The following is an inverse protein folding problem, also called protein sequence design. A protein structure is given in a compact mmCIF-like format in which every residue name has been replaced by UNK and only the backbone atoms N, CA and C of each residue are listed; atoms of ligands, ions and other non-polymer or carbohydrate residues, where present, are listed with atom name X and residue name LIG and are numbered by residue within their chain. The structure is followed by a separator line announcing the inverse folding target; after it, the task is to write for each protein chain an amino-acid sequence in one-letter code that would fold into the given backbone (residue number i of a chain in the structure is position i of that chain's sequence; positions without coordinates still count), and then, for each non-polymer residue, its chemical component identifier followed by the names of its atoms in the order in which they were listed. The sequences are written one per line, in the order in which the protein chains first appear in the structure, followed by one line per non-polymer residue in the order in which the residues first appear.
data_IF_100362922842
#
_entry.id   IF_100362922842
#
_cell.length_a   1.000
_cell.length_b   1.000
_cell.length_c   1.000
_cell.angle_alpha   90.00
_cell.angle_beta   90.00
_cell.angle_gamma   90.00
#
_symmetry.space_group_name_H-M   'P 1'
#
loop_
_entity.id
_entity.type
_entity.pdbx_description
1 polymer ?
#
# COMPACT_ATOMS: atom_id res chain seq x y z
N UNK A 1 -20.14 0.62 12.51
CA UNK A 1 -19.73 0.44 11.09
C UNK A 1 -18.45 -0.78 11.11
N UNK A 2 -18.65 -1.42 10.26
CA UNK A 2 -17.65 -2.36 10.17
C UNK A 2 -16.27 -1.55 9.62
N UNK A 3 -14.52 -1.61 9.80
CA UNK A 3 -13.86 -1.24 9.00
C UNK A 3 -13.91 -1.84 7.77
N UNK A 4 -14.31 -0.93 6.32
CA UNK A 4 -13.84 -1.23 5.14
C UNK A 4 -12.63 -1.81 4.77
N UNK A 5 -11.37 -1.47 5.27
CA UNK A 5 -10.21 -2.50 5.48
C UNK A 5 -9.79 -3.26 6.44
N UNK A 6 -9.50 -4.22 6.20
CA UNK A 6 -9.58 -5.11 7.03
C UNK A 6 -7.99 -5.09 8.05
N UNK A 7 -6.91 -5.56 6.68
CA UNK A 7 -6.19 -5.61 6.85
C UNK A 7 -5.05 -5.18 5.78
N UNK A 8 -3.82 -4.37 5.42
CA UNK A 8 -2.77 -3.80 4.61
C UNK A 8 -1.82 -4.67 5.00
N UNK A 9 -1.25 -5.44 3.96
CA UNK A 9 0.43 -5.69 4.03
C UNK A 9 0.99 -5.16 3.48
N UNK A 10 2.32 -4.75 3.85
CA UNK A 10 2.98 -4.28 2.79
C UNK A 10 4.21 -5.15 2.52
N UNK A 11 4.82 -5.94 1.17
CA UNK A 11 5.85 -6.78 1.02
C UNK A 11 5.28 -8.28 1.87
N UNK A 12 4.19 -8.49 1.98
CA UNK A 12 3.80 -9.44 2.68
C UNK A 12 3.06 -9.71 3.61
N UNK A 13 3.82 -8.79 4.51
CA UNK A 13 4.00 -8.79 5.58
C UNK A 13 3.15 -7.39 6.42
N UNK A 14 2.16 -7.58 7.34
CA UNK A 14 0.88 -6.81 7.64
C UNK A 14 1.61 -5.60 8.27
N UNK A 15 1.23 -4.36 7.96
CA UNK A 15 1.25 -3.36 7.56
C UNK A 15 1.22 -2.66 9.69
N UNK A 16 1.93 -2.38 10.08
CA UNK A 16 1.82 -1.48 11.15
C UNK A 16 2.91 -0.22 11.14
N UNK A 17 2.16 0.83 11.85
CA UNK A 17 2.89 2.28 11.40
C UNK A 17 3.87 2.67 12.51
N UNK A 18 3.93 2.10 13.72
CA UNK A 18 4.64 1.63 14.47
C UNK A 18 5.75 0.58 14.71
N UNK A 19 5.56 -0.37 13.65
CA UNK A 19 6.66 -1.37 13.49
C UNK A 19 8.39 -0.65 12.80
N UNK A 20 9.14 -1.60 12.90
CA UNK A 20 10.40 -1.21 12.48
C UNK A 20 10.22 -0.98 11.14
N UNK A 21 10.33 0.20 10.45
CA UNK A 21 10.26 0.84 8.88
C UNK A 21 11.46 -0.73 7.89
N UNK A 22 12.71 -1.22 8.59
CA UNK A 22 13.30 -2.29 8.31
C UNK A 22 12.72 -3.26 7.80
N UNK A 23 11.65 -4.07 8.12
CA UNK A 23 10.29 -4.88 7.95
C UNK A 23 9.82 -4.57 6.61
N UNK A 24 9.87 -3.36 6.29
CA UNK A 24 9.39 -2.70 4.54
C UNK A 24 10.22 -2.55 3.95
N UNK A 25 11.38 -2.16 3.80
CA UNK A 25 12.64 -1.68 3.31
C UNK A 25 12.70 -2.55 2.03
N UNK A 26 13.38 -1.83 1.00
CA UNK A 26 13.56 -2.20 -0.23
C UNK A 26 15.18 -1.63 -0.73
N UNK A 27 15.76 -2.01 -1.73
CA UNK A 27 16.73 -1.54 -2.51
C UNK A 27 16.19 -1.02 -3.59
N UNK A 28 16.66 0.40 -4.41
CA UNK A 28 16.35 -0.03 -5.96
C UNK A 28 16.30 -0.97 -6.77
N UNK A 29 14.88 -0.58 -7.39
CA UNK A 29 14.40 -1.58 -8.42
C UNK A 29 14.11 -3.15 -7.74
N UNK A 30 14.12 -3.28 -6.61
CA UNK A 30 13.14 -4.45 -5.58
C UNK A 30 11.30 -4.10 -5.43
N UNK A 31 11.37 -5.24 -5.89
CA UNK A 31 9.30 -4.83 -6.40
C UNK A 31 9.22 -4.33 -4.28
N UNK A 32 8.15 -3.57 -4.52
CA UNK A 32 7.01 -3.47 -3.43
C UNK A 32 6.14 -4.27 -3.69
N UNK A 33 4.89 -4.48 -2.85
CA UNK A 33 4.26 -5.35 -2.91
C UNK A 33 2.60 -4.53 -2.14
N UNK A 34 2.30 -3.64 -2.30
CA UNK A 34 1.04 -3.52 -1.28
C UNK A 34 -0.22 -4.00 -1.81
N UNK A 35 -0.66 -5.17 -0.76
CA UNK A 35 -2.12 -5.59 -0.55
C UNK A 35 -3.31 -4.88 0.69
N UNK A 36 -4.66 -4.83 0.38
CA UNK A 36 -5.31 -4.47 1.06
C UNK A 36 -6.43 -5.25 0.67
N UNK A 37 -6.93 -5.88 2.36
CA UNK A 37 -7.84 -6.93 2.32
C UNK A 37 -9.09 -5.81 2.66
N UNK A 38 -10.38 -6.02 2.18
CA UNK A 38 -11.42 -5.33 1.93
C UNK A 38 -12.40 -6.04 2.17
N UNK A 39 -13.25 -5.75 3.39
CA UNK A 39 -14.84 -6.33 3.81
C UNK A 39 -15.77 -5.47 3.48
N UNK A 40 -17.16 -6.02 3.53
CA UNK A 40 -18.19 -5.65 3.82
C UNK A 40 -19.03 -6.27 1.81
N UNK A 41 -19.78 -4.80 1.47
CA UNK A 41 -20.61 -5.15 0.42
C UNK A 41 -20.42 -4.49 -0.86
N UNK A 42 -21.21 -4.42 -2.07
CA UNK A 42 -21.04 -3.65 -3.48
C UNK A 42 -19.82 -3.64 -3.80
N UNK A 43 -19.19 -2.40 -4.19
CA UNK A 43 -18.08 -2.69 -5.06
C UNK A 43 -17.53 -1.11 -5.01
N UNK A 44 -15.97 -1.23 -4.97
CA UNK A 44 -14.68 -0.26 -4.51
C UNK A 44 -14.29 0.54 -5.23
N UNK A 45 -13.70 1.38 -5.32
CA UNK A 45 -12.49 1.93 -6.25
C UNK A 45 -11.43 2.25 -5.24
N UNK A 46 -10.12 1.88 -6.09
CA UNK A 46 -9.33 1.23 -4.71
C UNK A 46 -8.02 1.80 -5.70
N UNK A 47 -7.10 3.26 -5.42
CA UNK A 47 -5.99 3.78 -5.98
C UNK A 47 -4.62 3.74 -4.43
N UNK A 48 -4.00 3.69 -5.16
CA UNK A 48 -2.69 3.74 -4.60
C UNK A 48 -1.62 4.57 -5.30
N UNK A 49 -1.64 5.65 -4.38
CA UNK A 49 -0.48 6.61 -5.19
C UNK A 49 0.81 6.84 -4.54
N UNK A 50 1.89 7.39 -5.04
CA UNK A 50 3.18 8.07 -4.18
C UNK A 50 3.79 8.74 -5.23
N UNK A 51 4.46 9.67 -4.70
CA UNK A 51 5.46 10.93 -5.58
C UNK A 51 4.00 11.54 -6.22
N UNK A 52 3.40 12.10 -5.96
CA UNK A 52 1.97 12.94 -6.95
C UNK A 52 1.49 11.60 -8.38
N UNK A 53 1.96 10.87 -8.54
CA UNK A 53 1.89 9.67 -9.21
C UNK A 53 0.70 8.50 -8.68
N UNK A 54 0.29 7.92 -9.63
CA UNK A 54 -0.73 6.78 -9.07
C UNK A 54 -0.05 5.41 -9.83
N UNK A 55 0.35 4.57 -9.04
CA UNK A 55 0.80 3.58 -9.02
C UNK A 55 0.14 2.08 -9.78
N UNK A 56 -0.98 2.17 -8.70
CA UNK A 56 -2.40 1.33 -9.28
C UNK A 56 -3.52 1.74 -8.76
N UNK A 57 -4.10 1.38 -9.93
CA UNK A 57 -6.14 2.01 -9.94
C UNK A 57 -6.74 0.48 -9.89
N UNK A 58 -8.02 0.12 -9.34
CA UNK A 58 -8.73 -0.90 -9.52
C UNK A 58 -9.98 -1.03 -8.97
N UNK A 59 -10.87 -1.35 -9.51
CA UNK A 59 -12.44 -1.71 -9.06
C UNK A 59 -12.57 -2.70 -8.63
N UNK A 60 -13.07 -3.36 -7.22
CA UNK A 60 -13.40 -4.51 -6.47
C UNK A 60 -14.74 -4.94 -5.59
N UNK A 61 -15.06 -5.78 -6.49
CA UNK A 61 -16.56 -6.65 -5.85
C UNK A 61 -15.72 -6.97 -4.01
N UNK A 62 -16.44 -6.30 -3.01
CA UNK A 62 -16.82 -6.61 -1.95
C UNK A 62 -17.36 -7.97 -1.66
N UNK A 63 -16.55 -8.68 -0.42
CA UNK A 63 -15.68 -8.63 -0.19
C UNK A 63 -14.31 -9.03 -1.09
N UNK A 64 -13.23 -8.37 -0.42
CA UNK A 64 -12.29 -8.82 -2.09
C UNK A 64 -10.66 -7.98 -1.38
N UNK A 65 -9.87 -8.31 -2.54
CA UNK A 65 -8.30 -7.57 -2.41
C UNK A 65 -7.46 -7.34 -3.22
N UNK A 66 -7.05 -5.69 -2.88
CA UNK A 66 -6.09 -4.72 -4.00
C UNK A 66 -4.95 -5.64 -3.71
N UNK A 67 -4.32 -5.49 -4.75
CA UNK A 67 -2.92 -5.89 -5.04
C UNK A 67 -2.36 -5.22 -5.92
N UNK A 68 -1.27 -4.45 -5.53
CA UNK A 68 -0.56 -3.19 -6.36
C UNK A 68 1.26 -3.54 -6.23
N UNK A 69 1.88 -3.84 -7.59
CA UNK A 69 3.24 -3.94 -7.25
C UNK A 69 3.70 -3.07 -8.15
N UNK A 70 4.55 -2.75 -7.55
CA UNK A 70 5.77 -1.26 -8.00
C UNK A 70 7.51 -1.35 -7.38
N UNK A 71 8.44 -0.36 -8.22
CA UNK A 71 9.30 -0.37 -7.91
C UNK A 71 9.92 1.39 -7.74
N UNK A 72 10.93 1.84 -6.89
CA UNK A 72 11.59 2.73 -7.67
C UNK A 72 13.14 2.63 -7.54
N UNK A 73 13.35 3.41 -8.58
CA UNK A 73 14.70 3.76 -9.02
C UNK A 73 15.41 4.32 -8.16
N UNK A 74 14.99 5.02 -7.24
CA UNK A 74 15.93 5.67 -6.19
C UNK A 74 15.75 5.90 -4.72
N UNK A 75 16.76 5.63 -4.27
CA UNK A 75 16.80 5.55 -2.59
C UNK A 75 15.85 6.76 -2.12
N UNK A 76 15.29 6.41 -0.75
CA UNK A 76 14.35 7.95 -0.35
C UNK A 76 13.46 7.33 0.59
N UNK A 77 12.82 7.97 0.74
CA UNK A 77 11.63 7.52 2.05
C UNK A 77 10.32 8.62 1.22
N UNK A 78 9.47 8.05 0.79
CA UNK A 78 8.39 8.24 0.16
C UNK A 78 7.03 7.74 1.12
N UNK A 79 5.61 8.79 1.12
CA UNK A 79 4.77 8.41 1.38
C UNK A 79 3.48 7.92 0.48
N UNK A 80 3.24 6.29 0.34
CA UNK A 80 2.00 6.15 -0.23
C UNK A 80 0.68 6.06 0.23
N UNK A 81 -0.19 7.01 -0.56
CA UNK A 81 -1.19 7.26 0.29
C UNK A 81 -2.49 5.75 -1.01
N UNK A 82 -3.32 5.30 -0.19
CA UNK A 82 -3.98 3.75 -0.36
C UNK A 82 -5.63 4.66 -0.19
N UNK A 83 -6.07 5.43 -1.65
CA UNK A 83 -7.46 5.82 -1.22
C UNK A 83 -8.67 4.75 -1.84
N UNK A 84 -9.47 4.44 -0.87
CA UNK A 84 -10.67 3.83 -1.23
C UNK A 84 -11.89 4.76 -1.33
N UNK A 85 -12.68 4.30 -2.46
CA UNK A 85 -13.69 5.20 -2.46
C UNK A 85 -15.01 4.21 -2.57
N UNK A 86 -16.27 4.17 -2.16
CA UNK A 86 -17.37 3.53 -1.96
C UNK A 86 -18.38 4.84 -1.94
N UNK A 87 -19.07 4.76 -3.05
CA UNK A 87 -20.31 5.50 -3.46
C UNK A 87 -19.13 7.27 -2.93
N UNK A 88 -20.28 8.11 -2.12
CA UNK A 88 -19.02 8.94 -1.39
C UNK A 88 -18.65 8.84 -0.68
N UNK A 89 -18.60 7.93 -0.30
CA UNK A 89 -17.51 7.92 0.91
C UNK A 89 -15.91 7.32 0.83
N UNK A 90 -14.72 8.33 0.87
CA UNK A 90 -13.44 8.41 0.54
C UNK A 90 -12.59 8.26 2.12
N UNK A 91 -11.83 6.84 1.89
CA UNK A 91 -11.31 6.67 2.91
C UNK A 91 -9.77 6.22 3.02
N UNK A 92 -8.54 7.21 3.32
CA UNK A 92 -7.01 7.49 2.98
C UNK A 92 -6.48 7.01 3.93
N UNK A 93 -5.30 5.92 3.73
CA UNK A 93 -4.48 5.50 4.63
C UNK A 93 -2.87 5.50 4.30
N UNK A 94 -2.00 6.35 5.11
CA UNK A 94 -0.40 6.62 4.28
C UNK A 94 -0.23 5.29 4.56
N UNK A 95 1.23 4.79 4.14
CA UNK A 95 1.62 3.73 4.29
C UNK A 95 3.10 4.46 3.68
N UNK A 96 4.43 4.66 5.02
CA UNK A 96 5.32 4.63 4.31
C UNK A 96 6.33 3.65 3.99
N UNK A 97 7.05 4.46 3.02
CA UNK A 97 7.88 3.30 2.05
C UNK A 97 9.20 3.67 1.83
N UNK A 98 9.92 2.98 2.77
CA UNK A 98 11.56 3.50 2.70
C UNK A 98 12.56 2.38 1.48
N UNK A 99 13.64 2.77 0.37
CA UNK A 99 14.05 2.74 -0.18
C UNK A 99 15.50 3.02 0.33
N UNK A 100 16.33 2.20 0.54
CA UNK A 100 17.54 2.13 0.98
C UNK A 100 18.41 2.18 -0.09
N UNK A 101 19.55 2.96 -0.01
CA UNK A 101 20.48 2.54 -1.30
C UNK A 101 21.43 1.74 -1.22
N UNK A 102 22.16 0.89 -0.01
CA UNK A 102 22.47 -0.14 0.26
C UNK A 102 21.21 -1.38 1.06
N UNK A 103 21.21 -2.50 0.72
CA UNK A 103 21.50 -3.39 1.59
C UNK A 103 22.57 -4.04 2.53
N UNK A 104 22.51 -3.08 3.93
CA UNK A 104 23.58 -3.80 4.49
C UNK A 104 23.66 -5.17 5.26
N UNK A 105 25.13 -5.68 4.19
CA UNK A 105 25.20 -7.44 4.88
C UNK A 105 25.83 -7.47 6.17
N UNK A 106 25.78 -7.29 7.19
CA UNK A 106 26.19 -7.51 8.58
C UNK A 106 26.67 -8.96 8.60
#
# INVERSE_FOLDING_TARGET
MQPLVKQIKLNNVQYHLNRDPEFYRRTPDQEFRVQAFLDGSGTVDVQFEAEDRTLCETRIPLPGMFDCRFRFDTPGTRIGTLTITQGDETRRREIRLDVNEHHWIG
#
